data_IF_611162085115
#
_entry.id   IF_611162085115
#
_cell.length_a   1.000
_cell.length_b   1.000
_cell.length_c   1.000
_cell.angle_alpha   90.00
_cell.angle_beta   90.00
_cell.angle_gamma   90.00
#
_symmetry.space_group_name_H-M   'P 1'
#
loop_
_entity.id
_entity.type
_entity.pdbx_description
1 polymer ?
#
# COMPACT_ATOMS: atom_id res chain seq x y z
N UNK A 1 -21.12 -13.18 -42.61
CA UNK A 1 -22.52 -13.64 -41.48
C UNK A 1 -20.75 -14.23 -40.38
N UNK A 2 -20.01 -14.93 -40.87
CA UNK A 2 -18.81 -15.24 -40.44
C UNK A 2 -17.92 -14.22 -38.97
N UNK A 3 -17.85 -13.01 -39.47
CA UNK A 3 -16.96 -11.70 -39.18
C UNK A 3 -18.12 -11.05 -38.11
N UNK A 4 -19.16 -11.41 -37.91
CA UNK A 4 -20.02 -11.51 -36.78
C UNK A 4 -19.89 -11.93 -35.84
N UNK A 5 -19.85 -13.66 -35.73
CA UNK A 5 -19.39 -14.09 -34.60
C UNK A 5 -18.16 -13.92 -33.88
N UNK A 6 -17.14 -13.92 -35.12
CA UNK A 6 -15.84 -13.31 -34.28
C UNK A 6 -15.72 -12.33 -33.62
N UNK A 7 -16.60 -10.93 -33.75
CA UNK A 7 -16.19 -10.14 -32.77
C UNK A 7 -17.18 -10.78 -31.92
N UNK A 8 -18.49 -11.23 -32.24
CA UNK A 8 -19.12 -11.69 -30.73
C UNK A 8 -18.22 -12.11 -29.77
N UNK A 9 -17.51 -13.58 -30.15
CA UNK A 9 -16.36 -13.99 -29.28
C UNK A 9 -15.80 -13.53 -28.64
N UNK A 10 -14.42 -12.18 -29.54
CA UNK A 10 -14.28 -11.50 -29.24
C UNK A 10 -14.21 -10.57 -27.91
N UNK A 11 -15.47 -9.85 -27.92
CA UNK A 11 -16.31 -8.92 -27.07
C UNK A 11 -16.47 -9.95 -25.31
N UNK A 12 -17.07 -11.12 -25.89
CA UNK A 12 -17.17 -11.86 -24.33
C UNK A 12 -15.82 -12.01 -24.27
N UNK A 13 -14.43 -13.07 -24.87
CA UNK A 13 -13.58 -13.11 -24.61
C UNK A 13 -12.89 -11.31 -23.66
N UNK A 14 -12.70 -10.56 -24.21
CA UNK A 14 -12.73 -9.33 -23.66
C UNK A 14 -12.66 -9.32 -22.51
N UNK A 15 -14.55 -9.76 -22.24
CA UNK A 15 -15.49 -9.08 -20.97
C UNK A 15 -15.00 -10.43 -19.86
N UNK A 16 -14.59 -11.05 -20.03
CA UNK A 16 -14.29 -12.56 -19.03
C UNK A 16 -12.55 -12.18 -18.38
N UNK A 17 -11.59 -11.48 -19.15
CA UNK A 17 -10.18 -11.29 -18.77
C UNK A 17 -10.26 -10.20 -18.09
N UNK A 18 -11.21 -9.30 -17.69
CA UNK A 18 -11.82 -8.01 -17.06
C UNK A 18 -11.80 -8.10 -16.06
N UNK A 19 -12.65 -9.48 -15.33
CA UNK A 19 -13.29 -9.64 -14.20
C UNK A 19 -12.25 -10.53 -13.26
N UNK A 20 -10.77 -10.28 -13.47
CA UNK A 20 -9.58 -10.99 -12.64
C UNK A 20 -9.03 -9.57 -11.95
N UNK A 21 -9.49 -8.33 -11.57
CA UNK A 21 -8.96 -7.61 -11.08
C UNK A 21 -9.07 -7.53 -9.39
N UNK A 22 -7.27 -7.96 -9.06
CA UNK A 22 -7.22 -7.99 -7.57
C UNK A 22 -7.64 -7.13 -6.45
N UNK A 23 -7.98 -7.63 -5.62
CA UNK A 23 -9.02 -6.83 -4.71
C UNK A 23 -7.99 -5.77 -3.67
N UNK A 24 -7.59 -4.85 -3.93
CA UNK A 24 -6.53 -3.93 -3.52
C UNK A 24 -6.69 -4.23 -1.83
N UNK A 25 -5.64 -4.34 -1.12
CA UNK A 25 -5.24 -4.41 0.67
C UNK A 25 -6.39 -2.82 0.94
N UNK A 26 -6.92 -2.93 1.66
CA UNK A 26 -8.33 -1.97 2.08
C UNK A 26 -7.19 -1.26 3.27
N UNK A 27 -6.85 0.06 2.96
CA UNK A 27 -5.73 0.69 3.95
C UNK A 27 -7.26 1.27 5.04
N UNK A 28 -6.90 1.74 6.29
CA UNK A 28 -7.46 1.68 7.52
C UNK A 28 -6.92 3.21 7.49
N UNK A 29 -7.81 4.31 7.34
CA UNK A 29 -7.05 5.58 7.32
C UNK A 29 -6.31 5.87 8.48
N UNK A 30 -5.17 7.29 8.51
CA UNK A 30 -4.79 7.48 10.04
C UNK A 30 -5.59 8.49 10.83
N UNK A 31 -5.26 7.63 11.72
CA UNK A 31 -6.05 8.56 13.45
C UNK A 31 -4.99 9.36 13.93
N UNK A 32 -5.58 10.46 13.89
CA UNK A 32 -4.29 11.44 14.02
C UNK A 32 -4.64 11.58 15.63
N UNK A 33 -3.89 11.69 16.25
CA UNK A 33 -4.00 12.48 17.75
C UNK A 33 -2.91 13.51 17.96
N UNK A 34 -3.37 14.41 18.53
CA UNK A 34 -2.13 15.53 18.86
C UNK A 34 -2.00 15.56 20.60
N UNK A 35 -1.19 15.44 20.91
CA UNK A 35 -0.62 15.89 22.59
C UNK A 35 0.36 16.03 22.94
N UNK A 36 0.62 17.48 24.15
CA UNK A 36 2.07 17.58 24.21
C UNK A 36 2.77 18.12 23.20
N UNK A 37 2.89 18.43 21.93
CA UNK A 37 3.51 18.75 20.76
C UNK A 37 3.90 17.57 19.97
N UNK A 38 3.66 16.49 20.56
CA UNK A 38 3.58 15.54 19.79
C UNK A 38 2.11 15.16 18.55
N UNK A 39 2.81 14.49 17.06
CA UNK A 39 1.65 14.02 16.52
C UNK A 39 1.64 12.46 16.96
N UNK A 40 0.59 11.91 17.05
CA UNK A 40 0.34 10.76 16.86
C UNK A 40 -0.46 10.08 15.62
N UNK A 41 0.34 9.19 14.96
CA UNK A 41 -0.56 8.82 13.62
C UNK A 41 -1.04 7.41 13.70
N UNK A 42 -1.57 6.72 13.87
CA UNK A 42 -2.35 4.80 14.10
C UNK A 42 -3.05 4.78 12.89
N UNK A 43 -2.22 3.78 11.71
CA UNK A 43 -2.79 3.54 11.11
C UNK A 43 -2.98 1.94 10.64
N UNK A 44 -3.72 1.32 9.51
CA UNK A 44 -3.86 0.03 9.56
C UNK A 44 -4.36 -0.59 8.42
N UNK A 45 -3.73 -1.91 7.79
CA UNK A 45 -4.17 -2.69 7.02
C UNK A 45 -4.54 -3.78 6.69
N UNK A 46 -5.97 -4.23 6.45
CA UNK A 46 -6.15 -5.29 5.67
C UNK A 46 -5.18 -5.77 4.83
N UNK A 47 -4.99 -7.57 4.51
CA UNK A 47 -4.20 -8.18 3.94
C UNK A 47 -5.00 -8.79 3.15
N UNK A 48 -5.24 -9.20 1.72
CA UNK A 48 -5.96 -9.45 1.07
C UNK A 48 -5.74 -10.53 1.30
N UNK A 49 -6.77 -12.14 1.27
CA UNK A 49 -6.67 -13.57 1.75
C UNK A 49 -5.69 -14.28 0.79
N UNK A 50 -5.60 -13.47 -0.37
CA UNK A 50 -4.49 -14.51 -1.32
C UNK A 50 -3.29 -14.39 -0.62
N UNK A 51 -3.02 -13.04 -0.33
CA UNK A 51 -1.51 -12.45 0.40
C UNK A 51 -1.03 -13.34 1.69
N UNK A 52 -2.44 -13.56 2.54
CA UNK A 52 -2.78 -13.84 4.03
C UNK A 52 -2.31 -15.77 3.63
N UNK A 53 -2.78 -16.18 2.96
CA UNK A 53 -2.60 -17.46 1.95
C UNK A 53 -0.89 -17.34 1.47
N UNK A 54 -0.46 -16.72 0.74
CA UNK A 54 0.66 -16.94 0.71
C UNK A 54 1.99 -16.74 1.70
N UNK A 55 1.69 -16.04 2.72
CA UNK A 55 2.24 -15.90 3.85
C UNK A 55 2.37 -17.26 4.47
N UNK A 56 1.16 -17.46 4.78
CA UNK A 56 0.99 -19.00 5.29
C UNK A 56 1.65 -20.13 4.89
N UNK A 57 1.99 -19.77 3.85
CA UNK A 57 2.61 -20.68 2.71
C UNK A 57 4.57 -20.62 2.85
N UNK A 58 5.07 -19.72 3.74
CA UNK A 58 6.36 -19.43 4.01
C UNK A 58 6.73 -18.68 2.80
N UNK A 59 6.12 -17.76 2.11
CA UNK A 59 6.43 -16.61 1.04
C UNK A 59 6.50 -15.65 2.78
N UNK A 60 7.94 -14.80 2.73
CA UNK A 60 7.97 -13.98 3.09
C UNK A 60 8.00 -12.56 2.12
N UNK A 61 7.18 -11.39 2.40
CA UNK A 61 6.45 -10.11 2.46
C UNK A 61 7.30 -9.05 2.93
N UNK A 62 7.49 -7.81 2.29
CA UNK A 62 7.80 -6.94 3.12
C UNK A 62 6.82 -5.93 3.01
N UNK A 63 6.47 -5.35 4.35
CA UNK A 63 5.45 -4.15 3.97
C UNK A 63 5.71 -3.00 4.49
N UNK A 64 5.62 -1.64 3.63
CA UNK A 64 6.38 -0.76 3.85
C UNK A 64 5.39 0.24 4.18
N UNK A 65 5.36 1.28 5.15
CA UNK A 65 4.18 2.56 5.12
C UNK A 65 5.16 4.05 4.92
N UNK A 66 4.65 4.66 3.81
CA UNK A 66 4.95 5.59 3.75
C UNK A 66 4.24 6.77 4.30
N UNK A 67 4.88 7.60 5.30
CA UNK A 67 3.82 8.46 6.13
C UNK A 67 4.43 9.83 6.12
N UNK A 68 4.34 10.71 4.97
CA UNK A 68 4.63 12.44 4.70
C UNK A 68 3.12 12.98 5.29
N UNK A 69 3.89 14.04 5.97
CA UNK A 69 3.46 14.97 6.44
C UNK A 69 3.66 16.33 5.43
N UNK A 70 2.75 16.63 5.36
CA UNK A 70 2.24 18.22 4.57
C UNK A 70 2.23 19.59 5.28
N UNK A 71 2.46 20.64 4.86
CA UNK A 71 1.72 21.85 5.01
C UNK A 71 1.19 21.87 4.15
N UNK A 72 -0.01 22.46 4.62
CA UNK A 72 -0.66 23.10 3.61
C UNK A 72 -1.41 24.75 3.76
N UNK A 73 -0.72 25.76 2.38
CA UNK A 73 -0.99 26.54 2.65
C UNK A 73 -2.15 27.13 1.84
N UNK A 74 -2.56 28.56 1.72
CA UNK A 74 -3.87 29.26 1.30
C UNK A 74 -3.34 29.80 0.20
N UNK A 75 -2.45 30.18 -0.01
CA UNK A 75 -2.09 31.15 -1.83
C UNK A 75 -0.61 30.54 -2.29
N UNK A 76 -0.03 29.20 -1.81
CA UNK A 76 1.25 28.52 -2.01
C UNK A 76 0.74 27.01 -1.96
N UNK A 77 1.62 26.28 -3.19
CA UNK A 77 1.85 24.54 -3.11
C UNK A 77 2.18 24.24 -2.07
N UNK A 78 1.10 23.38 -1.41
CA UNK A 78 1.76 22.47 -0.11
C UNK A 78 3.32 21.86 -0.01
N UNK A 79 3.53 22.15 1.22
CA UNK A 79 5.04 22.06 1.76
C UNK A 79 5.10 20.54 2.10
N UNK A 80 6.24 19.93 1.72
CA UNK A 80 7.02 18.90 2.05
C UNK A 80 7.50 19.32 3.73
N UNK A 81 7.16 19.15 4.73
CA UNK A 81 7.71 18.88 5.81
C UNK A 81 8.63 17.82 6.85
N UNK A 82 8.16 16.47 6.91
CA UNK A 82 8.79 15.97 7.47
C UNK A 82 8.29 13.83 6.26
N UNK A 83 8.91 13.09 6.17
CA UNK A 83 8.69 11.83 5.42
C UNK A 83 9.56 10.41 6.50
N UNK A 84 8.72 9.77 6.97
CA UNK A 84 8.89 8.75 7.59
C UNK A 84 8.79 7.38 6.67
N UNK A 85 9.57 6.43 6.59
CA UNK A 85 9.20 5.27 6.20
C UNK A 85 9.25 4.40 7.05
N UNK A 86 8.11 3.21 7.21
CA UNK A 86 8.29 2.12 8.46
C UNK A 86 8.40 0.96 7.46
N UNK A 87 9.37 -0.26 7.83
CA UNK A 87 9.04 -1.43 6.87
C UNK A 87 9.25 -2.42 7.94
N UNK A 88 8.74 -3.59 7.74
CA UNK A 88 8.05 -4.51 8.60
C UNK A 88 8.30 -6.21 7.48
N UNK A 89 8.90 -7.02 7.68
CA UNK A 89 8.88 -8.64 7.05
C UNK A 89 7.76 -9.13 7.85
N UNK A 90 6.55 -9.55 6.80
CA UNK A 90 5.82 -10.57 7.38
C UNK A 90 6.33 -11.59 7.27
N UNK A 91 6.47 -12.66 8.25
CA UNK A 91 7.07 -14.21 8.11
C UNK A 91 6.09 -14.85 8.59
N UNK A 92 5.67 -15.79 7.98
CA UNK A 92 4.70 -16.90 9.26
C UNK A 92 5.30 -18.09 9.46
N UNK A 93 5.77 -18.25 10.89
CA UNK A 93 6.17 -19.89 10.97
C UNK A 93 5.49 -21.05 10.73
N UNK A 94 5.24 -21.44 10.14
CA UNK A 94 4.50 -22.59 9.55
C UNK A 94 4.02 -24.11 10.76
N UNK A 95 4.77 -23.99 11.97
CA UNK A 95 4.58 -24.66 12.98
C UNK A 95 4.08 -23.57 14.12
N UNK A 96 3.97 -22.84 14.52
CA UNK A 96 3.31 -21.55 15.17
C UNK A 96 1.92 -21.27 14.55
N UNK A 97 1.92 -21.07 13.34
CA UNK A 97 0.89 -20.54 12.40
C UNK A 97 0.29 -19.02 13.01
N UNK A 98 1.61 -18.70 14.01
CA UNK A 98 1.43 -16.68 14.04
C UNK A 98 2.50 -16.18 13.40
N UNK A 99 1.95 -14.75 12.93
CA UNK A 99 3.10 -13.58 12.64
C UNK A 99 3.86 -13.23 13.71
N UNK A 100 5.33 -13.76 14.31
CA UNK A 100 5.49 -12.47 15.06
C UNK A 100 5.52 -11.08 14.48
N UNK A 101 5.00 -10.21 15.85
CA UNK A 101 5.22 -9.31 15.42
C UNK A 101 6.55 -9.02 16.15
N UNK A 102 7.54 -8.43 14.78
CA UNK A 102 8.85 -8.10 15.26
C UNK A 102 8.84 -6.87 16.08
N UNK A 103 9.16 -6.60 17.13
CA UNK A 103 9.75 -5.45 17.96
C UNK A 103 10.50 -4.48 17.14
N UNK A 104 11.50 -4.84 15.79
CA UNK A 104 12.30 -4.04 15.53
C UNK A 104 11.43 -4.32 13.62
N UNK A 105 10.45 -3.23 13.89
CA UNK A 105 10.08 -2.38 12.68
C UNK A 105 11.40 -0.95 12.45
N UNK A 106 12.01 -1.37 11.08
CA UNK A 106 12.86 -0.30 10.54
C UNK A 106 12.33 1.00 10.07
N UNK A 107 11.99 1.77 10.89
CA UNK A 107 11.79 3.54 11.00
C UNK A 107 12.97 3.75 10.24
N UNK A 108 12.81 4.78 8.97
CA UNK A 108 14.05 5.68 8.43
C UNK A 108 13.01 6.70 7.93
N UNK A 109 14.04 7.76 8.57
CA UNK A 109 13.58 9.15 7.88
C UNK A 109 13.51 9.57 6.59
N UNK A 110 12.90 9.88 5.65
CA UNK A 110 12.55 10.28 4.40
C UNK A 110 13.81 11.55 4.03
N UNK A 111 14.40 11.36 3.01
CA UNK A 111 14.63 12.81 2.64
C UNK A 111 14.08 13.28 1.23
N UNK A 112 14.23 14.93 1.46
CA UNK A 112 13.39 15.28 0.24
C UNK A 112 13.89 15.13 -0.30
N UNK A 113 13.05 13.51 -1.45
CA UNK A 113 13.72 13.30 -2.71
C UNK A 113 13.80 12.10 -2.91
N UNK A 114 13.92 11.21 -1.86
CA UNK A 114 13.44 9.94 -1.84
C UNK A 114 12.45 9.03 -1.86
N UNK A 115 11.52 10.22 -2.07
CA UNK A 115 9.78 9.86 -2.18
C UNK A 115 9.35 8.87 -3.49
N UNK A 116 8.53 7.77 -3.03
CA UNK A 116 7.75 7.51 -4.35
C UNK A 116 7.08 8.04 -4.84
N UNK A 117 6.17 8.90 -4.07
CA UNK A 117 4.87 10.05 -4.80
C UNK A 117 5.68 11.53 -5.40
N UNK A 118 6.50 11.93 -5.09
CA UNK A 118 7.34 12.95 -6.00
C UNK A 118 7.47 11.94 -7.73
N UNK A 119 7.63 11.22 -7.43
CA UNK A 119 7.58 10.88 -9.01
C UNK A 119 6.44 10.62 -9.59
N UNK A 120 5.06 10.88 -8.88
CA UNK A 120 3.97 10.75 -9.65
C UNK A 120 3.00 11.90 -10.12
N UNK A 121 3.64 12.58 -9.67
CA UNK A 121 3.40 14.32 -10.23
C UNK A 121 3.60 15.03 -11.40
N UNK A 122 4.64 14.18 -12.01
CA UNK A 122 5.37 14.63 -13.25
C UNK A 122 4.82 13.90 -14.32
N UNK A 123 3.56 13.97 -14.68
CA UNK A 123 2.73 13.95 -15.98
C UNK A 123 2.45 15.26 -16.78
N UNK A 124 2.69 15.28 -17.95
CA UNK A 124 2.04 16.41 -18.58
C UNK A 124 0.58 16.88 -18.56
#
# INVERSE_FOLDING_TARGET
>A
MLNRFIISTLIVATMLLAAAAPSPAEVYGPNVKIRNNTILVSTGMNLDKKSIDEITKGVSKEIVFYVHMFRQWRWWPDEFVIGISVSQALRCDPVKRSIPLSPYAAARRLKRGSSPASSLSAGP
#
